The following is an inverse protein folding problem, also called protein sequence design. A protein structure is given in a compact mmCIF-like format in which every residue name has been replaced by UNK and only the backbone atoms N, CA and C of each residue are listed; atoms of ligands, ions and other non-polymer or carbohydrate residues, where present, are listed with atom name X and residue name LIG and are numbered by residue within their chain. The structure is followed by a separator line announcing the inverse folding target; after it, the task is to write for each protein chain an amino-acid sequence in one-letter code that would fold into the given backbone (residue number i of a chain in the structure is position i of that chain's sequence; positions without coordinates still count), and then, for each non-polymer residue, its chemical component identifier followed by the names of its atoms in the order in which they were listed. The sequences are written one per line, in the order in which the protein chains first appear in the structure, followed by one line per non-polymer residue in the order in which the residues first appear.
data_IF_460152073602
#
_entry.id   IF_460152073602
#
_cell.length_a   1.000
_cell.length_b   1.000
_cell.length_c   1.000
_cell.angle_alpha   90.00
_cell.angle_beta   90.00
_cell.angle_gamma   90.00
#
_symmetry.space_group_name_H-M   'P 1'
#
loop_
_entity.id
_entity.type
_entity.pdbx_description
1 polymer ?
#
# COMPACT_ATOMS: atom_id res chain seq x y z
N UNK A 1 22.17 -6.93 -3.73
CA UNK A 1 21.89 -5.47 -2.89
C UNK A 1 22.91 -5.46 -2.44
N UNK A 2 23.65 -5.55 -1.16
CA UNK A 2 24.47 -5.03 -0.80
C UNK A 2 25.89 -4.78 -1.38
N UNK A 3 25.74 -5.59 -2.51
CA UNK A 3 27.31 -5.61 -3.53
C UNK A 3 27.04 -4.76 -4.48
N UNK A 4 25.91 -4.74 -4.83
CA UNK A 4 25.50 -4.06 -6.56
C UNK A 4 24.97 -2.51 -5.78
N UNK A 5 25.76 -1.87 -5.91
CA UNK A 5 25.30 -0.32 -5.36
C UNK A 5 24.29 0.52 -5.88
N UNK A 6 23.07 -0.45 -6.60
CA UNK A 6 21.69 0.26 -7.23
C UNK A 6 20.68 -0.72 -6.86
N UNK A 7 19.25 -0.28 -6.82
CA UNK A 7 18.43 -1.09 -6.74
C UNK A 7 17.10 -0.18 -6.30
N UNK A 8 16.04 -0.74 -6.52
CA UNK A 8 14.94 -0.54 -5.56
C UNK A 8 13.65 -0.97 -5.06
N UNK A 9 14.15 -0.96 -3.77
CA UNK A 9 12.54 -1.48 -2.99
C UNK A 9 11.46 -0.89 -2.59
N UNK A 10 10.55 -1.97 -2.80
CA UNK A 10 8.89 -1.31 -2.43
C UNK A 10 8.40 -2.20 -1.33
N UNK A 11 7.88 -1.02 -0.96
CA UNK A 11 6.80 -1.69 0.19
C UNK A 11 5.35 -1.46 0.17
N UNK A 12 4.42 -2.44 0.52
CA UNK A 12 3.32 -1.99 0.09
C UNK A 12 2.46 -2.14 1.31
N UNK A 13 2.45 -0.51 1.49
CA UNK A 13 1.58 0.30 3.12
C UNK A 13 0.09 0.22 2.57
N UNK A 14 -0.63 1.44 3.07
CA UNK A 14 -2.14 1.43 2.62
C UNK A 14 -2.40 2.52 3.37
N UNK A 15 -3.32 2.99 2.66
CA UNK A 15 -4.41 4.80 3.43
C UNK A 15 -4.42 4.56 4.66
N UNK A 16 -4.62 3.19 5.42
CA UNK A 16 -4.55 2.94 6.62
C UNK A 16 -3.17 3.61 7.38
N UNK A 17 -2.15 4.05 6.90
CA UNK A 17 -0.66 4.12 7.16
C UNK A 17 -0.76 5.83 6.87
N UNK A 18 -2.03 6.17 6.46
CA UNK A 18 -1.88 7.88 5.91
C UNK A 18 -3.07 8.34 7.22
N UNK A 19 -4.00 7.36 7.85
CA UNK A 19 -4.83 8.33 8.21
C UNK A 19 -5.82 6.84 9.00
N UNK A 20 -5.87 7.37 10.36
CA UNK A 20 -6.74 5.89 11.35
C UNK A 20 -7.53 5.49 10.62
N UNK A 21 -8.05 4.48 10.87
CA UNK A 21 -9.68 3.61 10.53
C UNK A 21 -10.25 3.54 11.62
N UNK A 22 -11.54 3.81 11.19
CA UNK A 22 -12.46 3.06 12.55
C UNK A 22 -12.56 1.79 12.72
N UNK A 23 -12.02 1.11 13.51
CA UNK A 23 -12.08 -0.81 13.59
C UNK A 23 -10.77 -0.94 12.90
N UNK A 24 -9.76 -0.47 12.59
CA UNK A 24 -8.58 -0.80 11.92
C UNK A 24 -7.43 -0.48 12.94
N UNK A 25 -7.31 -0.14 14.35
CA UNK A 25 -6.81 0.31 15.33
C UNK A 25 -5.11 -0.26 15.10
N UNK A 26 -5.13 -1.56 15.39
CA UNK A 26 -3.85 -2.23 15.47
C UNK A 26 -3.44 -2.48 13.83
N UNK A 27 -4.29 -2.47 12.50
CA UNK A 27 -4.09 -2.45 11.31
C UNK A 27 -3.34 -1.00 11.12
N UNK A 28 -3.81 -0.04 11.31
CA UNK A 28 -3.09 1.42 11.01
C UNK A 28 -2.15 1.62 12.15
N UNK A 29 -1.61 1.54 13.03
CA UNK A 29 -0.45 1.03 13.96
C UNK A 29 0.74 0.69 12.76
N UNK A 30 0.16 -0.46 12.46
CA UNK A 30 1.54 -1.30 12.11
C UNK A 30 1.60 -0.53 10.47
N UNK A 31 0.52 -0.53 10.10
CA UNK A 31 0.70 0.69 8.80
C UNK A 31 1.37 2.04 8.67
N UNK A 32 1.04 2.77 9.96
CA UNK A 32 1.80 3.96 10.23
C UNK A 32 3.32 3.56 10.61
N UNK A 33 3.58 2.29 11.29
CA UNK A 33 4.77 1.82 11.66
C UNK A 33 5.61 1.49 10.33
N UNK A 34 5.14 0.39 9.51
CA UNK A 34 6.29 0.36 7.79
C UNK A 34 6.38 2.17 7.22
N UNK A 35 5.37 2.96 7.88
CA UNK A 35 5.51 3.93 6.75
C UNK A 35 6.84 4.95 7.49
N UNK A 36 6.87 4.95 8.79
CA UNK A 36 8.23 5.62 9.70
C UNK A 36 9.24 4.36 9.29
N UNK A 37 9.12 3.59 9.17
CA UNK A 37 10.23 2.85 8.97
C UNK A 37 10.56 2.76 7.25
N UNK A 38 9.95 2.58 6.44
CA UNK A 38 10.39 3.27 5.23
C UNK A 38 11.19 4.53 4.96
N UNK A 39 10.76 5.57 6.17
CA UNK A 39 11.20 7.07 5.81
C UNK A 39 12.58 6.81 6.40
N UNK A 40 12.77 6.17 7.57
CA UNK A 40 14.26 5.74 8.26
C UNK A 40 15.10 5.21 7.23
N UNK A 41 14.61 3.95 6.50
CA UNK A 41 15.76 3.07 5.80
C UNK A 41 15.98 3.91 4.31
N UNK A 42 15.34 4.33 4.03
CA UNK A 42 15.33 5.08 2.80
C UNK A 42 16.72 6.85 3.21
N UNK A 43 16.67 7.11 4.28
CA UNK A 43 17.56 8.17 4.76
C UNK A 43 19.13 7.17 4.84
N UNK A 44 18.58 6.22 5.31
CA UNK A 44 20.22 4.81 5.77
C UNK A 44 20.99 4.65 4.52
N UNK A 45 20.06 4.41 3.55
CA UNK A 45 20.67 3.83 2.45
C UNK A 45 20.91 4.86 1.34
N UNK A 46 20.70 6.22 1.15
CA UNK A 46 20.53 7.04 0.16
C UNK A 46 22.03 7.54 -0.46
N UNK A 47 22.94 6.79 0.21
CA UNK A 47 24.53 7.06 0.08
C UNK A 47 24.87 6.07 -1.06
N UNK A 48 24.37 4.91 -0.73
CA UNK A 48 24.46 3.76 -1.26
C UNK A 48 23.89 3.66 -2.82
N UNK A 49 23.24 4.43 -3.06
CA UNK A 49 22.05 4.82 -4.96
C UNK A 49 20.57 3.61 -4.58
N UNK A 50 20.68 2.85 -3.31
CA UNK A 50 19.21 2.58 -3.13
C UNK A 50 17.74 3.34 -3.15
N UNK A 51 17.11 2.85 -3.99
CA UNK A 51 15.86 3.68 -3.99
C UNK A 51 15.02 3.03 -2.99
N UNK A 52 13.89 3.86 -2.06
CA UNK A 52 12.85 2.98 -1.13
C UNK A 52 11.67 4.15 -1.67
N UNK A 53 10.76 2.96 -2.07
CA UNK A 53 9.45 3.95 -2.64
C UNK A 53 8.08 3.25 -1.89
N UNK A 54 7.37 3.88 -0.50
CA UNK A 54 6.23 3.25 -0.36
C UNK A 54 4.84 3.49 -0.55
N UNK A 55 4.13 2.25 -1.16
CA UNK A 55 2.98 2.28 -2.13
C UNK A 55 1.69 2.13 -1.21
N UNK A 56 0.91 2.73 -1.21
CA UNK A 56 -0.35 3.07 -0.04
C UNK A 56 -1.89 3.07 -0.54
N UNK A 57 -1.93 1.52 -1.13
CA UNK A 57 -3.33 1.33 -1.47
C UNK A 57 -4.71 1.56 -0.84
N UNK A 58 -5.76 2.23 -1.31
CA UNK A 58 -7.00 2.13 -0.77
C UNK A 58 -7.82 0.34 -0.76
N UNK A 59 -8.76 0.27 -0.95
CA UNK A 59 -9.27 -1.21 -1.40
C UNK A 59 -8.68 -1.63 -2.73
N UNK A 60 -8.50 -2.52 -2.63
CA UNK A 60 -7.60 -3.37 -3.65
C UNK A 60 -8.56 -4.95 -3.55
N UNK A 61 -8.65 -5.44 -5.15
CA UNK A 61 -9.47 -6.80 -5.39
C UNK A 61 -8.80 -7.70 -5.42
N UNK A 62 -8.54 -8.26 -3.87
CA UNK A 62 -8.09 -9.46 -3.03
C UNK A 62 -8.47 -10.09 -2.19
N UNK A 63 -8.22 -11.32 -2.45
CA UNK A 63 -8.86 -12.07 -1.13
C UNK A 63 -9.03 -11.37 0.64
N UNK A 64 -8.31 -10.60 0.82
CA UNK A 64 -7.94 -9.56 2.10
C UNK A 64 -9.06 -9.34 2.62
N UNK A 65 -10.61 -9.15 2.01
CA UNK A 65 -11.96 -8.65 2.86
C UNK A 65 -12.46 -10.26 2.66
N UNK A 66 -12.02 -11.47 2.59
CA UNK A 66 -12.51 -12.45 2.83
C UNK A 66 -13.38 -13.05 4.46
N UNK A 67 -12.10 -12.60 5.19
CA UNK A 67 -12.64 -12.89 6.51
C UNK A 67 -12.40 -11.54 6.95
N UNK A 68 -13.08 -10.23 6.37
CA UNK A 68 -13.68 -9.18 6.74
C UNK A 68 -15.44 -9.45 6.82
N UNK A 69 -15.82 -8.58 8.14
CA UNK A 69 -17.28 -8.29 7.45
C UNK A 69 -17.83 -7.64 6.66
N UNK A 70 -16.50 -6.71 5.90
CA UNK A 70 -16.75 -5.97 4.59
C UNK A 70 -15.97 -5.78 3.44
N UNK A 71 -16.96 -5.64 2.45
CA UNK A 71 -16.02 -5.24 1.59
C UNK A 71 -16.53 -4.10 0.56
N UNK A 72 -15.55 -3.65 -0.70
CA UNK A 72 -15.95 -2.82 -1.79
C UNK A 72 -17.18 -3.48 -2.22
N UNK A 73 -17.84 -2.49 -2.80
CA UNK A 73 -19.07 -2.58 -3.77
C UNK A 73 -18.52 -3.29 -4.87
N UNK A 74 -18.67 -4.17 -5.40
CA UNK A 74 -18.46 -4.67 -7.02
C UNK A 74 -18.86 -4.00 -8.09
N UNK A 75 -18.25 -2.58 -8.16
CA UNK A 75 -18.15 -1.80 -9.22
C UNK A 75 -16.59 -1.52 -9.06
N UNK A 76 -16.58 -0.94 -10.95
CA UNK A 76 -14.95 -0.84 -11.20
C UNK A 76 -14.10 0.16 -10.39
N UNK A 77 -15.45 1.67 -9.90
CA UNK A 77 -15.22 2.26 -9.11
C UNK A 77 -14.68 2.17 -7.64
N UNK A 78 -14.79 1.03 -7.41
CA UNK A 78 -15.43 1.17 -5.99
C UNK A 78 -13.98 0.46 -5.20
N UNK A 79 -12.89 -0.10 -6.31
CA UNK A 79 -11.76 -0.90 -5.36
C UNK A 79 -10.41 -0.54 -6.77
N UNK A 80 -9.30 -0.48 -6.46
CA UNK A 80 -8.20 -0.68 -7.53
C UNK A 80 -8.08 -2.31 -7.77
N UNK A 81 -7.26 -2.46 -8.79
CA UNK A 81 -7.77 -3.67 -9.85
C UNK A 81 -5.84 -4.17 -9.15
N UNK A 82 -5.59 -5.28 -8.90
CA UNK A 82 -3.83 -5.82 -8.76
C UNK A 82 -3.16 -5.53 -9.69
N UNK A 83 -3.46 -5.30 -10.94
CA UNK A 83 -3.01 -5.28 -12.06
C UNK A 83 -2.60 -3.85 -12.25
N UNK A 84 -3.44 -2.75 -11.58
CA UNK A 84 -3.11 -1.09 -11.48
C UNK A 84 -1.73 -0.75 -10.78
N UNK A 85 -1.82 -1.60 -9.60
CA UNK A 85 -0.52 -1.82 -8.80
C UNK A 85 0.65 -2.34 -9.10
N UNK A 86 0.26 -3.39 -10.18
CA UNK A 86 1.97 -3.76 -10.39
C UNK A 86 2.04 -3.15 -11.86
N UNK A 87 1.35 -1.97 -12.70
CA UNK A 87 1.52 -1.21 -13.59
C UNK A 87 2.16 -0.05 -13.25
N UNK A 88 1.82 0.53 -11.67
CA UNK A 88 2.57 1.46 -11.01
C UNK A 88 4.14 0.97 -10.78
N UNK A 89 4.08 -0.20 -9.72
CA UNK A 89 5.40 -0.54 -10.06
C UNK A 89 6.33 -0.67 -11.00
N UNK A 90 6.01 -1.18 -12.40
CA UNK A 90 6.71 -1.00 -13.10
C UNK A 90 7.36 0.22 -13.76
N UNK A 91 6.07 1.14 -13.85
CA UNK A 91 6.27 2.69 -14.18
C UNK A 91 7.55 3.57 -12.90
N UNK A 92 7.41 3.11 -12.07
CA UNK A 92 8.51 3.53 -11.14
C UNK A 92 10.12 2.89 -11.12
N UNK A 93 9.64 1.95 -11.44
CA UNK A 93 11.04 1.10 -11.65
C UNK A 93 11.99 1.92 -13.50
N UNK A 94 11.07 2.31 -14.32
CA UNK A 94 11.57 3.03 -15.36
C UNK A 94 11.63 4.71 -15.01
N UNK A 95 11.54 5.02 -13.76
CA UNK A 95 11.93 6.56 -13.07
C UNK A 95 13.59 6.21 -13.32
N UNK A 96 14.11 7.33 -13.58
CA UNK A 96 15.69 7.50 -13.72
C UNK A 96 16.45 7.31 -12.50
N UNK A 97 17.33 6.68 -12.12
CA UNK A 97 18.12 6.31 -10.83
C UNK A 97 18.52 7.26 -10.43
N UNK A 98 18.52 8.75 -10.74
CA UNK A 98 18.70 9.94 -9.69
C UNK A 98 17.50 10.59 -9.27
N UNK A 99 16.26 9.89 -9.27
CA UNK A 99 15.11 10.10 -8.71
C UNK A 99 14.71 8.83 -7.57
N UNK A 100 14.69 9.25 -6.30
CA UNK A 100 13.66 8.29 -6.08
C UNK A 100 12.19 9.28 -5.48
N UNK A 101 11.38 8.40 -5.75
CA UNK A 101 9.84 8.16 -5.72
C UNK A 101 9.47 7.94 -4.33
N UNK A 102 9.69 8.67 -3.52
CA UNK A 102 9.44 8.18 -1.75
C UNK A 102 7.64 7.67 -1.62
N UNK A 103 6.93 8.57 -2.12
CA UNK A 103 5.60 7.50 -1.51
C UNK A 103 4.17 7.84 -2.34
N UNK A 104 3.73 6.65 -2.83
CA UNK A 104 2.60 6.99 -3.82
C UNK A 104 1.22 5.84 -3.33
N UNK A 105 0.19 7.00 -3.50
CA UNK A 105 -0.88 6.78 -2.61
C UNK A 105 -1.84 6.91 -3.81
N UNK A 106 -2.25 5.67 -4.16
CA UNK A 106 -3.93 5.02 -4.85
C UNK A 106 -5.06 4.55 -4.19
N UNK A 107 -6.03 5.41 -4.31
CA UNK A 107 -7.35 5.33 -4.02
C UNK A 107 -8.40 4.76 -5.35
N UNK A 108 -9.12 4.34 -4.96
CA UNK A 108 -10.69 4.04 -5.98
C UNK A 108 -11.05 5.18 -6.07
N UNK A 109 -11.59 5.82 -7.20
CA UNK A 109 -12.75 6.65 -7.26
C UNK A 109 -14.04 6.36 -6.45
N UNK A 110 -14.33 5.62 -6.24
CA UNK A 110 -15.51 6.14 -5.34
C UNK A 110 -15.21 5.22 -4.00
N UNK A 111 -15.45 5.43 -2.33
CA UNK A 111 -15.75 3.82 -1.36
C UNK A 111 -16.69 3.96 -0.87
N UNK A 112 -17.28 2.92 -1.61
CA UNK A 112 -18.75 2.55 -0.75
C UNK A 112 -18.66 0.86 -0.47
N UNK A 113 -18.94 0.61 0.54
CA UNK A 113 -19.06 -0.59 1.23
C UNK A 113 -20.46 -1.79 1.02
N UNK A 114 -19.85 -2.79 0.75
CA UNK A 114 -20.75 -4.00 1.38
C UNK A 114 -20.61 -4.19 3.21
N UNK A 115 -21.77 -4.46 3.77
CA UNK A 115 -21.50 -5.09 4.73
C UNK A 115 -22.06 -6.86 4.87
N UNK A 116 -21.43 -7.58 5.23
CA UNK A 116 -21.48 -9.05 5.23
C UNK A 116 -22.30 -9.45 6.74
N UNK A 117 -23.16 -10.05 5.95
CA UNK A 117 -24.26 -10.60 7.90
C UNK A 117 -22.98 -10.97 9.07
N UNK A 118 -23.53 -10.55 9.78
CA UNK A 118 -22.48 -11.23 11.17
C UNK A 118 -23.47 -12.37 11.62
N UNK A 119 -22.31 -13.58 11.12
CA UNK A 119 -22.89 -15.14 11.97
C UNK A 119 -22.92 -15.02 13.16
N UNK A 120 -24.20 -15.09 13.29
CA UNK A 120 -24.21 -15.49 15.07
C UNK A 120 -23.83 -17.15 15.44
N UNK A 121 -22.73 -16.93 16.34
CA UNK A 121 -22.39 -18.21 16.55
C UNK A 121 -23.50 -18.34 17.59
N UNK A 122 -23.95 -19.56 17.17
CA UNK A 122 -25.07 -20.96 18.13
C UNK A 122 -23.73 -21.34 19.16
#
# INVERSE_FOLDING_TARGET
MKYEKNGTIFFIGSESGLVGKKKGTLYSAAKFGLRGFCQALRDEVATSGIRVCLLNPGFVRTPFFESLNFEPKETETNAIEPEDIAKIILDLLHTRIGTNIDEVNLSPTTKSLNFKPIKKEN
#
